data_IF_932990400387
#
_entry.id   IF_932990400387
#
_cell.length_a   1.000
_cell.length_b   1.000
_cell.length_c   1.000
_cell.angle_alpha   90.00
_cell.angle_beta   90.00
_cell.angle_gamma   90.00
#
_symmetry.space_group_name_H-M   'P 1'
#
loop_
_entity.id
_entity.type
_entity.pdbx_description
1 polymer ?
#
# COMPACT_ATOMS: atom_id res chain seq x y z
N UNK A 1 -15.59 14.38 -49.16
CA UNK A 1 -16.12 14.99 -47.78
C UNK A 1 -14.79 15.24 -46.53
N UNK A 2 -15.05 16.59 -46.40
CA UNK A 2 -14.27 17.53 -45.61
C UNK A 2 -14.13 16.94 -44.11
N UNK A 3 -12.91 16.59 -43.65
CA UNK A 3 -12.78 16.52 -42.34
C UNK A 3 -12.28 17.43 -41.55
N UNK A 4 -12.22 18.56 -41.76
CA UNK A 4 -11.83 19.70 -40.79
C UNK A 4 -13.35 20.11 -40.63
N UNK A 5 -13.28 19.84 -39.18
CA UNK A 5 -13.70 20.82 -38.48
C UNK A 5 -15.08 19.83 -37.76
N UNK A 6 -14.20 19.16 -36.43
CA UNK A 6 -14.97 18.82 -35.35
C UNK A 6 -14.77 19.74 -34.15
N UNK A 7 -15.45 21.09 -33.64
CA UNK A 7 -15.24 21.68 -33.04
C UNK A 7 -14.89 20.84 -31.61
N UNK A 8 -13.45 21.36 -31.25
CA UNK A 8 -13.15 21.24 -29.55
C UNK A 8 -14.01 21.69 -28.98
N UNK A 9 -14.44 20.90 -27.73
CA UNK A 9 -15.18 21.81 -26.76
C UNK A 9 -14.10 22.07 -25.76
N UNK A 10 -13.20 22.92 -26.41
CA UNK A 10 -11.66 23.13 -25.41
C UNK A 10 -11.95 24.65 -25.07
N UNK A 11 -13.04 25.03 -25.16
CA UNK A 11 -13.05 26.85 -24.08
C UNK A 11 -13.79 26.43 -22.60
N UNK A 12 -14.73 25.53 -22.39
CA UNK A 12 -14.54 25.35 -20.77
C UNK A 12 -13.26 24.74 -20.25
N UNK A 13 -11.99 25.94 -19.64
CA UNK A 13 -11.19 25.74 -18.59
C UNK A 13 -12.13 25.59 -17.75
N UNK A 14 -12.27 24.75 -16.84
CA UNK A 14 -12.69 24.59 -15.37
C UNK A 14 -12.44 25.37 -14.59
N UNK A 15 -13.08 25.90 -14.05
CA UNK A 15 -13.03 27.12 -13.42
C UNK A 15 -12.23 26.49 -11.70
N UNK A 16 -11.08 26.87 -11.58
CA UNK A 16 -10.10 26.33 -10.80
C UNK A 16 -10.80 26.51 -9.26
N UNK A 17 -11.66 27.17 -9.41
CA UNK A 17 -12.22 27.46 -7.76
C UNK A 17 -13.33 26.37 -7.35
N UNK A 18 -13.03 25.04 -8.09
CA UNK A 18 -13.88 24.30 -7.22
C UNK A 18 -13.24 23.20 -6.08
N UNK A 19 -13.25 24.15 -4.85
CA UNK A 19 -12.72 23.81 -3.77
C UNK A 19 -13.74 22.71 -3.21
N UNK A 20 -13.16 21.61 -3.59
CA UNK A 20 -13.63 20.24 -3.19
C UNK A 20 -13.44 20.08 -1.52
N UNK A 21 -14.45 20.42 -0.60
CA UNK A 21 -14.03 20.26 0.70
C UNK A 21 -13.84 18.54 1.14
N UNK A 22 -13.40 17.70 0.68
CA UNK A 22 -13.60 16.46 0.68
C UNK A 22 -12.09 16.40 0.38
N UNK A 23 -11.23 17.37 -0.33
CA UNK A 23 -9.94 17.26 -0.42
C UNK A 23 -9.10 17.89 0.91
N UNK A 24 -9.73 18.72 1.45
CA UNK A 24 -8.98 19.58 2.64
C UNK A 24 -9.57 18.51 3.77
N UNK A 25 -10.36 17.69 3.74
CA UNK A 25 -10.63 16.65 4.89
C UNK A 25 -9.85 15.50 4.57
N UNK A 26 -9.44 15.31 3.35
CA UNK A 26 -8.24 14.21 3.29
C UNK A 26 -6.82 14.07 3.54
N UNK A 27 -6.73 15.76 2.64
CA UNK A 27 -5.56 16.59 3.91
C UNK A 27 -5.18 16.63 5.33
N UNK A 28 -6.23 16.98 6.06
CA UNK A 28 -6.26 16.82 7.32
C UNK A 28 -6.28 15.53 8.43
N UNK A 29 -7.03 14.12 7.81
CA UNK A 29 -6.61 12.98 7.52
C UNK A 29 -5.75 12.77 7.75
N UNK A 30 -4.41 13.05 6.11
CA UNK A 30 -3.22 12.29 5.76
C UNK A 30 -2.18 13.18 7.09
N UNK A 31 -2.65 14.78 7.74
CA UNK A 31 -1.79 15.35 8.22
C UNK A 31 -1.58 14.15 10.12
N UNK A 32 -3.17 14.25 10.07
CA UNK A 32 -3.54 13.24 11.77
C UNK A 32 -2.36 11.64 11.10
N UNK A 33 -2.42 11.07 10.32
CA UNK A 33 -2.04 9.74 10.21
C UNK A 33 -0.69 9.84 10.41
N UNK A 34 0.43 11.29 9.49
CA UNK A 34 1.65 11.39 9.84
C UNK A 34 2.02 11.38 10.98
N UNK A 35 0.81 12.32 12.14
CA UNK A 35 1.20 13.03 13.15
C UNK A 35 1.25 11.77 14.47
N UNK A 36 0.60 10.56 13.79
CA UNK A 36 0.53 9.68 14.88
C UNK A 36 1.90 8.55 14.84
N UNK A 37 2.14 8.49 13.51
CA UNK A 37 3.38 7.63 12.97
C UNK A 37 4.45 8.74 13.54
N UNK A 38 4.75 9.96 14.12
CA UNK A 38 5.96 10.62 14.22
C UNK A 38 6.10 10.74 16.11
N UNK A 39 4.45 10.17 16.57
CA UNK A 39 4.33 10.23 17.92
C UNK A 39 4.27 8.63 18.86
N UNK A 40 4.43 7.44 17.65
CA UNK A 40 5.08 6.49 17.99
C UNK A 40 3.23 5.62 18.53
N UNK A 41 2.48 6.16 17.75
CA UNK A 41 1.03 5.35 17.58
C UNK A 41 0.34 5.38 17.04
N UNK A 42 0.69 4.27 15.89
CA UNK A 42 0.15 4.27 14.53
C UNK A 42 -1.14 3.75 14.68
N UNK A 43 -2.32 4.17 13.87
CA UNK A 43 -3.64 3.71 13.94
C UNK A 43 -3.47 2.58 13.69
N UNK A 44 -2.58 2.20 12.01
CA UNK A 44 -2.73 1.13 11.33
C UNK A 44 -1.27 0.85 10.91
N UNK A 45 -0.71 -0.23 10.75
CA UNK A 45 0.56 -0.67 9.87
C UNK A 45 0.49 -0.85 8.53
N UNK A 46 0.99 0.27 7.76
CA UNK A 46 0.91 0.22 6.22
C UNK A 46 1.77 -0.72 5.53
N UNK A 47 1.60 -1.54 5.07
CA UNK A 47 2.32 -2.55 3.90
C UNK A 47 2.54 -2.40 2.93
N UNK A 48 3.95 -2.38 1.94
CA UNK A 48 3.45 -2.49 0.80
C UNK A 48 4.81 -3.19 0.60
N UNK A 49 3.38 -4.19 -0.50
CA UNK A 49 3.76 -5.32 -1.50
C UNK A 49 4.52 -5.44 -2.51
N UNK A 50 4.93 -4.34 -3.17
CA UNK A 50 5.71 -3.67 -3.88
C UNK A 50 7.62 -4.00 -3.84
N UNK A 51 7.81 -4.28 -5.28
CA UNK A 51 9.56 -4.76 -5.06
C UNK A 51 10.00 -3.50 -4.17
N UNK A 52 10.92 -2.94 -3.51
CA UNK A 52 11.81 -2.22 -3.18
C UNK A 52 12.84 -1.04 -4.40
N UNK A 53 12.83 -1.67 -5.31
CA UNK A 53 13.20 -1.00 -6.60
C UNK A 53 11.38 0.51 -6.77
N UNK A 54 10.58 -0.28 -6.97
CA UNK A 54 9.49 0.48 -6.96
C UNK A 54 8.82 1.43 -6.06
N UNK A 55 8.91 0.78 -4.42
CA UNK A 55 9.05 1.60 -3.21
C UNK A 55 10.08 3.00 -3.22
N UNK A 56 11.34 2.88 -3.59
CA UNK A 56 12.47 3.79 -3.82
C UNK A 56 12.02 5.05 -4.35
N UNK A 57 11.20 4.72 -6.03
CA UNK A 57 10.53 5.51 -6.42
C UNK A 57 9.23 6.74 -6.07
N UNK A 58 8.76 6.30 -4.78
CA UNK A 58 8.13 6.80 -4.33
C UNK A 58 7.34 6.12 -3.45
N UNK A 59 6.57 6.58 -2.00
CA UNK A 59 5.91 6.08 -0.94
C UNK A 59 5.38 6.54 -0.03
N UNK A 60 4.18 5.66 0.59
CA UNK A 60 3.38 6.30 1.62
C UNK A 60 4.38 6.46 2.90
N UNK A 61 4.19 7.78 3.73
CA UNK A 61 4.67 8.22 4.74
C UNK A 61 4.50 7.05 5.95
N UNK A 62 5.44 6.65 6.70
CA UNK A 62 5.06 5.32 7.68
C UNK A 62 4.82 3.80 7.40
N UNK A 63 5.10 3.72 5.59
CA UNK A 63 4.90 2.10 5.33
C UNK A 63 5.70 1.50 5.78
N UNK A 64 5.89 0.53 6.06
CA UNK A 64 6.93 -1.42 5.94
C UNK A 64 6.83 -1.38 4.46
N UNK A 65 8.02 -1.71 3.58
CA UNK A 65 8.03 -2.84 2.70
C UNK A 65 7.90 -3.85 2.92
N UNK A 66 7.29 -4.89 2.43
CA UNK A 66 7.48 -6.30 2.70
C UNK A 66 6.80 -6.85 1.27
N UNK A 67 8.02 -7.28 0.75
CA UNK A 67 7.61 -7.20 -1.07
C UNK A 67 7.37 -8.71 -1.35
N UNK A 68 5.94 -8.75 -1.83
CA UNK A 68 5.45 -10.08 -2.03
C UNK A 68 6.64 -11.47 -2.31
N UNK A 69 7.52 -10.80 -3.41
CA UNK A 69 8.58 -12.05 -3.63
C UNK A 69 9.22 -12.65 -2.46
N UNK A 70 9.56 -11.74 -1.09
CA UNK A 70 9.91 -12.43 0.05
C UNK A 70 9.00 -13.60 0.33
N UNK A 71 7.68 -13.80 0.07
CA UNK A 71 6.76 -14.94 0.75
C UNK A 71 7.31 -16.39 0.16
N UNK A 72 8.29 -16.41 -1.23
CA UNK A 72 8.74 -17.50 -1.90
C UNK A 72 9.85 -17.84 -1.72
N UNK A 73 9.77 -19.36 -1.12
CA UNK A 73 11.26 -19.65 -1.96
C UNK A 73 11.27 -19.99 -3.48
N UNK A 74 12.61 -19.74 -3.83
CA UNK A 74 12.95 -19.74 -5.34
C UNK A 74 13.74 -20.47 -5.39
N UNK A 75 13.54 -21.66 -6.48
CA UNK A 75 14.32 -22.97 -6.73
C UNK A 75 14.02 -23.20 -8.54
N UNK A 76 15.35 -22.85 -9.02
CA UNK A 76 15.01 -22.49 -10.97
C UNK A 76 13.97 -21.91 -10.86
N UNK A 77 12.97 -22.06 -11.41
CA UNK A 77 11.23 -22.07 -11.94
C UNK A 77 10.22 -21.93 -11.22
N UNK A 78 10.56 -22.95 -10.07
CA UNK A 78 9.56 -23.18 -9.21
C UNK A 78 9.67 -22.41 -8.13
N UNK A 79 8.39 -21.56 -7.72
CA UNK A 79 7.96 -20.66 -6.48
C UNK A 79 7.22 -21.33 -5.59
N UNK A 80 7.79 -21.47 -4.45
CA UNK A 80 7.07 -22.09 -3.33
C UNK A 80 6.48 -21.05 -2.31
N UNK A 81 5.41 -21.20 -1.19
CA UNK A 81 5.39 -20.56 -0.53
C UNK A 81 6.30 -20.85 0.61
N UNK A 82 6.93 -19.84 1.47
CA UNK A 82 7.42 -19.96 2.49
C UNK A 82 7.29 -21.07 3.77
N UNK A 83 7.81 -21.58 4.33
CA UNK A 83 7.12 -22.31 5.52
C UNK A 83 6.55 -21.47 6.75
N UNK A 84 5.30 -21.76 7.65
CA UNK A 84 5.22 -21.43 8.28
C UNK A 84 6.36 -20.13 9.25
N UNK A 85 6.95 -21.30 10.00
CA UNK A 85 8.35 -20.67 10.74
C UNK A 85 9.15 -19.61 9.88
N UNK A 86 9.38 -19.72 8.67
CA UNK A 86 10.25 -18.84 7.81
C UNK A 86 9.40 -17.51 7.86
N UNK A 87 7.97 -17.79 7.70
CA UNK A 87 6.87 -16.26 7.62
C UNK A 87 7.06 -15.61 8.92
N UNK A 88 6.63 -16.32 10.06
CA UNK A 88 6.84 -15.77 11.53
C UNK A 88 7.62 -15.22 11.58
N UNK A 89 9.02 -15.45 11.21
CA UNK A 89 10.47 -14.90 10.94
C UNK A 89 10.07 -13.80 10.46
N UNK A 90 9.90 -13.51 9.41
CA UNK A 90 10.07 -12.62 8.43
C UNK A 90 8.90 -11.27 8.86
N UNK A 91 7.54 -11.91 9.21
CA UNK A 91 6.86 -11.26 10.17
C UNK A 91 6.97 -11.08 11.51
N UNK A 92 7.64 -11.21 12.29
CA UNK A 92 7.95 -11.49 13.81
C UNK A 92 7.44 -10.00 13.90
N UNK A 93 7.91 -8.45 13.38
CA UNK A 93 7.35 -7.65 14.38
C UNK A 93 5.76 -7.03 13.50
N UNK A 94 5.27 -7.70 13.09
CA UNK A 94 3.97 -7.71 12.49
C UNK A 94 3.04 -8.70 12.83
N UNK A 95 3.47 -10.02 13.70
CA UNK A 95 2.88 -11.04 14.40
C UNK A 95 1.95 -10.25 15.64
N UNK A 96 0.10 -11.37 15.83
CA UNK A 96 -0.37 -10.59 16.79
C UNK A 96 0.50 -10.51 18.23
N UNK A 97 0.91 -10.89 18.85
CA UNK A 97 2.28 -10.53 19.78
C UNK A 97 3.10 -9.31 19.94
N UNK A 98 3.48 -8.77 18.74
CA UNK A 98 3.96 -7.65 18.38
C UNK A 98 3.05 -6.37 17.87
N UNK A 99 2.43 -7.09 16.97
CA UNK A 99 1.41 -6.13 16.57
C UNK A 99 0.13 -5.50 17.85
N UNK A 100 0.84 -5.04 18.43
CA UNK A 100 -0.07 -4.89 19.70
C UNK A 100 -1.51 -3.47 18.76
N UNK A 101 -2.34 -4.45 18.68
CA UNK A 101 -4.38 -4.28 18.28
C UNK A 101 -4.20 -3.46 17.10
N UNK A 102 -3.31 -3.17 15.97
CA UNK A 102 -3.16 -2.17 15.19
C UNK A 102 -3.69 -3.18 14.02
N UNK A 103 -4.48 -2.02 12.97
CA UNK A 103 -5.15 -2.41 12.00
C UNK A 103 -3.63 -2.69 10.59
N UNK A 104 -3.76 -3.76 10.09
CA UNK A 104 -3.03 -4.09 8.76
C UNK A 104 -3.81 -3.53 8.06
N UNK A 105 -3.12 -2.73 7.14
CA UNK A 105 -3.82 -1.90 5.87
C UNK A 105 -2.48 -2.61 4.77
N UNK A 106 -2.66 -3.60 3.74
CA UNK A 106 -2.06 -3.91 2.81
C UNK A 106 -1.75 -3.48 1.74
N UNK A 107 -1.14 -2.74 0.79
CA UNK A 107 -1.28 -2.37 -0.40
C UNK A 107 -0.28 -2.96 -1.30
N UNK A 108 -0.09 -2.30 -2.97
CA UNK A 108 0.62 -2.62 -4.04
C UNK A 108 0.32 -1.82 -5.11
N UNK A 109 0.48 -1.78 -6.08
CA UNK A 109 0.18 -0.92 -7.60
C UNK A 109 -1.14 -1.58 -7.66
N UNK A 110 -1.84 -2.60 -7.64
CA UNK A 110 -2.89 -2.56 -8.09
C UNK A 110 -3.71 -3.88 -7.25
N UNK A 111 -3.30 -4.13 -6.22
CA UNK A 111 -3.54 -4.94 -5.14
C UNK A 111 -3.75 -6.60 -5.35
N UNK A 112 -3.44 -6.95 -6.58
CA UNK A 112 -2.59 -8.43 -7.12
C UNK A 112 -1.99 -8.49 -5.86
N UNK A 113 -0.70 -7.98 -5.55
CA UNK A 113 0.54 -8.87 -5.37
C UNK A 113 0.15 -8.66 -3.53
N UNK A 114 -0.79 -7.91 -3.20
CA UNK A 114 -1.08 -7.00 -1.57
C UNK A 114 -1.50 -8.68 -1.20
N UNK A 115 -2.50 -8.75 -2.19
CA UNK A 115 -3.44 -10.82 -1.48
C UNK A 115 -2.50 -11.75 -1.40
N UNK A 116 -1.20 -11.51 -2.15
CA UNK A 116 -0.46 -12.60 -1.71
C UNK A 116 0.48 -12.59 -0.01
N UNK A 117 0.55 -11.69 0.56
CA UNK A 117 1.35 -11.05 1.37
C UNK A 117 0.08 -10.70 2.56
N UNK A 118 -1.49 -11.19 2.07
CA UNK A 118 -2.37 -11.40 3.09
C UNK A 118 -2.32 -13.04 3.24
N UNK A 119 -2.35 -13.68 2.18
CA UNK A 119 -2.42 -15.11 2.34
C UNK A 119 -1.04 -15.33 3.25
N UNK A 120 -0.09 -14.91 2.95
CA UNK A 120 1.51 -15.55 3.88
C UNK A 120 1.14 -14.46 5.34
N UNK A 121 0.62 -14.30 5.20
CA UNK A 121 0.18 -13.24 7.04
C UNK A 121 -1.41 -14.40 7.74
N UNK A 122 -2.31 -14.65 6.97
CA UNK A 122 -3.08 -15.51 7.10
C UNK A 122 -3.23 -16.78 8.15
N UNK A 123 -2.31 -17.36 7.79
CA UNK A 123 -2.07 -18.31 9.08
C UNK A 123 -1.26 -18.03 10.17
N UNK A 124 -0.49 -17.02 10.24
CA UNK A 124 0.09 -15.91 11.55
C UNK A 124 -0.96 -15.17 12.66
N UNK A 125 -2.51 -15.40 11.78
CA UNK A 125 -3.30 -14.40 12.42
C UNK A 125 -4.59 -15.41 13.03
N UNK A 126 -4.17 -17.01 12.84
CA UNK A 126 -5.32 -17.77 13.25
C UNK A 126 -4.76 -18.27 14.90
#
# INVERSE_FOLDING_TARGET
TDLHKIPRDDDTIPDHNDFQPGLIKFLDDMHKFEASIDEGKPLFVLIDARKSSDVEQGTIVGQVNYQFTDCFNVDGDVKTMKSLDERKKMFKDLSPANAQSKELVIMCRSGVTATIVIGALADLYQ
#
